data_IF_966781182319
#
_entry.id   IF_966781182319
#
_cell.length_a   1.000
_cell.length_b   1.000
_cell.length_c   1.000
_cell.angle_alpha   90.00
_cell.angle_beta   90.00
_cell.angle_gamma   90.00
#
_symmetry.space_group_name_H-M   'P 1'
#
loop_
_entity.id
_entity.type
_entity.pdbx_description
1 polymer ?
#
# COMPACT_ATOMS: atom_id res chain seq x y z
N UNK A 1 33.10 -14.48 -47.21
CA UNK A 1 33.44 -13.08 -47.21
C UNK A 1 33.97 -12.44 -45.77
N UNK A 2 34.77 -11.96 -45.67
CA UNK A 2 34.76 -11.23 -44.35
C UNK A 2 34.06 -9.66 -44.70
N UNK A 3 33.00 -9.54 -44.00
CA UNK A 3 32.67 -8.03 -44.57
C UNK A 3 33.67 -7.44 -43.42
N UNK A 4 34.57 -5.44 -44.08
CA UNK A 4 35.04 -5.15 -42.86
C UNK A 4 34.47 -4.16 -42.29
N UNK A 5 34.54 -3.57 -41.14
CA UNK A 5 34.03 -2.79 -40.38
C UNK A 5 32.96 -1.52 -41.44
N UNK A 6 31.57 -1.35 -40.97
CA UNK A 6 31.25 -0.29 -41.68
C UNK A 6 31.58 0.86 -40.80
N UNK A 7 31.91 2.05 -41.54
CA UNK A 7 32.47 3.16 -41.16
C UNK A 7 31.37 5.02 -41.91
N UNK A 8 30.93 4.65 -42.71
CA UNK A 8 29.50 5.58 -43.12
C UNK A 8 28.35 4.70 -42.53
N UNK A 9 27.40 5.66 -43.05
CA UNK A 9 25.70 5.78 -42.33
C UNK A 9 25.19 4.72 -43.03
N UNK A 10 25.79 4.35 -43.85
CA UNK A 10 25.19 3.16 -44.85
C UNK A 10 26.10 2.01 -45.60
N UNK A 11 26.76 1.69 -44.34
CA UNK A 11 27.33 0.55 -44.64
C UNK A 11 27.08 -0.79 -43.84
N UNK A 12 27.28 -1.78 -44.70
CA UNK A 12 27.15 -3.15 -43.57
C UNK A 12 27.38 -2.92 -42.46
N UNK A 13 26.86 -3.41 -41.14
CA UNK A 13 27.58 -3.44 -39.98
C UNK A 13 28.11 -4.98 -39.81
N UNK A 14 29.47 -5.00 -39.12
CA UNK A 14 29.72 -6.07 -38.79
C UNK A 14 29.17 -7.36 -37.33
N UNK A 15 29.18 -8.15 -37.49
CA UNK A 15 29.00 -8.72 -35.82
C UNK A 15 29.60 -8.40 -34.68
N UNK A 16 31.06 -8.21 -35.01
CA UNK A 16 31.46 -7.34 -33.71
C UNK A 16 30.88 -5.68 -33.53
N UNK A 17 30.60 -4.91 -34.39
CA UNK A 17 29.66 -3.95 -34.39
C UNK A 17 28.90 -4.37 -33.66
N UNK A 18 27.81 -5.30 -33.90
CA UNK A 18 26.49 -5.10 -33.33
C UNK A 18 26.45 -5.38 -32.16
N UNK A 19 27.49 -6.86 -31.76
CA UNK A 19 28.00 -6.89 -30.70
C UNK A 19 28.39 -6.05 -29.74
N UNK A 20 28.85 -4.99 -29.82
CA UNK A 20 29.56 -3.68 -29.11
C UNK A 20 28.17 -2.81 -28.74
N UNK A 21 27.47 -3.12 -29.48
CA UNK A 21 25.95 -1.67 -29.34
C UNK A 21 25.02 -2.41 -28.55
N UNK A 22 24.84 -3.65 -28.42
CA UNK A 22 24.07 -4.18 -27.62
C UNK A 22 24.19 -4.40 -26.43
N UNK A 23 26.07 -4.37 -26.47
CA UNK A 23 26.52 -4.77 -24.78
C UNK A 23 25.99 -3.62 -24.78
N UNK A 24 26.42 -1.88 -24.98
CA UNK A 24 26.25 -0.80 -24.20
C UNK A 24 24.52 -0.76 -23.91
N UNK A 25 23.78 -1.25 -24.76
CA UNK A 25 22.23 -1.00 -24.28
C UNK A 25 22.07 -2.05 -22.98
N UNK A 26 22.73 -3.18 -22.99
CA UNK A 26 22.45 -4.15 -22.06
C UNK A 26 23.17 -3.31 -20.36
N UNK A 27 24.16 -2.72 -20.66
CA UNK A 27 25.59 -2.12 -19.47
C UNK A 27 25.17 -0.75 -19.21
N UNK A 28 24.49 -0.14 -19.91
CA UNK A 28 24.10 0.89 -20.09
C UNK A 28 22.67 1.60 -20.04
N UNK A 29 22.23 2.23 -18.66
CA UNK A 29 20.69 2.47 -18.54
C UNK A 29 20.77 3.46 -20.02
N UNK A 30 19.02 3.30 -20.77
CA UNK A 30 19.08 4.60 -21.53
C UNK A 30 18.43 5.97 -20.90
N UNK A 31 18.49 7.08 -21.74
CA UNK A 31 18.20 8.09 -21.28
C UNK A 31 16.36 8.26 -20.47
N UNK A 32 16.75 8.58 -18.79
CA UNK A 32 15.85 8.24 -18.02
C UNK A 32 15.66 6.93 -17.20
N UNK A 33 16.04 5.76 -17.79
CA UNK A 33 15.79 4.73 -17.39
C UNK A 33 17.13 3.74 -16.50
N UNK A 34 17.86 4.22 -15.34
CA UNK A 34 19.08 3.52 -14.97
C UNK A 34 19.06 2.48 -13.92
N UNK A 35 19.25 1.27 -14.01
CA UNK A 35 19.22 0.48 -13.39
C UNK A 35 20.91 0.08 -12.62
N UNK A 36 20.91 0.57 -11.17
CA UNK A 36 22.91 -0.28 -10.43
C UNK A 36 22.36 -1.40 -9.86
N UNK A 37 22.56 -2.81 -9.99
CA UNK A 37 22.53 -3.47 -9.65
C UNK A 37 23.96 -4.79 -10.30
N UNK A 38 24.03 -5.82 -9.28
CA UNK A 38 24.80 -7.08 -9.42
C UNK A 38 23.73 -8.21 -9.26
N UNK A 39 22.60 -8.06 -9.09
CA UNK A 39 22.31 -9.17 -8.75
C UNK A 39 21.10 -10.15 -9.69
N UNK A 40 20.40 -10.88 -9.46
CA UNK A 40 19.28 -11.38 -10.32
C UNK A 40 18.75 -10.23 -11.15
N UNK A 41 18.53 -10.44 -12.26
CA UNK A 41 17.44 -9.67 -13.20
C UNK A 41 16.07 -10.13 -12.74
N UNK A 42 15.17 -9.12 -13.00
CA UNK A 42 13.21 -9.07 -12.39
C UNK A 42 12.70 -10.43 -13.42
N UNK A 43 11.80 -10.72 -12.61
CA UNK A 43 10.68 -11.73 -14.07
C UNK A 43 9.56 -11.24 -13.58
N UNK A 44 9.08 -10.97 -14.76
CA UNK A 44 7.58 -10.47 -15.11
C UNK A 44 6.99 -12.04 -15.74
N UNK A 45 6.75 -13.26 -14.94
CA UNK A 45 5.80 -13.90 -15.16
C UNK A 45 4.13 -14.19 -15.83
N UNK A 46 3.61 -12.82 -15.08
CA UNK A 46 2.19 -12.50 -15.05
C UNK A 46 1.67 -12.15 -16.57
N UNK A 47 0.49 -12.48 -16.94
CA UNK A 47 0.62 -11.82 -18.36
C UNK A 47 0.41 -10.35 -18.33
N UNK A 48 0.92 -9.16 -19.15
CA UNK A 48 0.19 -7.98 -19.28
C UNK A 48 0.95 -7.06 -17.84
N UNK A 49 2.38 -8.03 -16.99
CA UNK A 49 2.67 -7.64 -15.95
C UNK A 49 4.50 -6.64 -16.15
N UNK A 50 4.34 -5.93 -15.48
CA UNK A 50 5.59 -5.19 -15.24
C UNK A 50 6.50 -5.38 -13.88
N UNK A 51 7.68 -5.92 -14.42
CA UNK A 51 8.67 -6.00 -13.47
C UNK A 51 9.99 -5.27 -13.89
N UNK A 52 10.37 -4.60 -12.24
CA UNK A 52 11.72 -3.66 -12.20
C UNK A 52 12.30 -3.54 -11.30
N UNK A 53 14.02 -3.77 -11.30
CA UNK A 53 14.74 -4.16 -9.99
C UNK A 53 15.11 -5.44 -9.91
N UNK A 54 16.31 -5.41 -9.41
CA UNK A 54 17.11 -6.37 -9.37
C UNK A 54 15.57 -7.83 -8.39
N UNK A 55 16.05 -9.04 -8.74
CA UNK A 55 15.07 -9.68 -7.89
C UNK A 55 13.88 -9.60 -8.03
N UNK A 56 12.68 -8.92 -8.28
CA UNK A 56 11.77 -8.27 -8.58
C UNK A 56 10.77 -9.54 -9.22
N UNK A 57 9.77 -9.91 -8.96
CA UNK A 57 9.09 -10.78 -9.26
C UNK A 57 7.57 -10.76 -9.33
N UNK A 58 6.90 -10.57 -10.87
CA UNK A 58 5.58 -10.19 -10.99
C UNK A 58 4.94 -11.49 -11.16
N UNK A 59 4.09 -12.34 -10.45
CA UNK A 59 3.72 -13.23 -11.21
C UNK A 59 2.03 -13.39 -11.44
N UNK A 60 1.26 -12.48 -10.65
CA UNK A 60 0.35 -11.69 -10.84
C UNK A 60 -0.15 -11.48 -12.05
N UNK A 61 -1.36 -11.58 -13.22
CA UNK A 61 -1.42 -10.92 -14.35
C UNK A 61 -2.04 -9.52 -14.03
N UNK A 62 -1.33 -8.18 -15.05
CA UNK A 62 -1.53 -7.56 -14.81
C UNK A 62 -0.77 -6.35 -13.87
N UNK A 63 -0.13 -7.07 -12.99
CA UNK A 63 0.53 -7.27 -12.01
C UNK A 63 1.54 -5.71 -11.95
N UNK A 64 2.22 -5.25 -11.55
CA UNK A 64 3.41 -4.36 -11.27
C UNK A 64 4.08 -4.22 -10.16
N UNK A 65 5.58 -4.89 -10.11
CA UNK A 65 6.58 -5.00 -9.15
C UNK A 65 7.92 -4.04 -9.59
N UNK A 66 7.86 -2.69 -8.62
CA UNK A 66 9.29 -1.82 -8.84
C UNK A 66 10.01 -2.00 -7.68
N UNK A 67 11.24 -1.88 -7.56
CA UNK A 67 12.08 -2.31 -6.54
C UNK A 67 12.97 -3.58 -6.51
N UNK A 68 13.91 -3.27 -5.44
CA UNK A 68 14.80 -4.45 -4.94
C UNK A 68 13.93 -5.19 -4.49
N UNK A 69 13.57 -6.70 -4.81
CA UNK A 69 13.09 -7.97 -3.94
C UNK A 69 11.44 -7.71 -3.80
N UNK A 70 11.03 -6.67 -4.84
CA UNK A 70 9.13 -6.48 -4.85
C UNK A 70 8.71 -7.77 -5.49
N UNK A 71 7.31 -8.44 -4.75
CA UNK A 71 6.96 -9.31 -5.13
C UNK A 71 5.73 -9.26 -5.53
N UNK A 72 4.87 -9.32 -6.17
CA UNK A 72 3.24 -9.67 -6.77
C UNK A 72 3.25 -10.80 -6.88
N UNK A 73 2.11 -11.34 -6.11
CA UNK A 73 2.03 -13.26 -6.14
C UNK A 73 1.09 -13.20 -7.09
N UNK A 74 1.58 -14.69 -7.33
CA UNK A 74 -0.08 -15.18 -8.43
C UNK A 74 -1.26 -15.39 -8.10
N UNK A 75 -1.36 -15.27 -7.14
CA UNK A 75 -3.17 -14.66 -6.28
C UNK A 75 -3.07 -13.11 -6.53
N UNK A 76 -2.40 -12.32 -7.10
CA UNK A 76 -2.59 -11.17 -7.17
C UNK A 76 -2.64 -10.51 -8.25
N UNK A 77 -3.57 -10.86 -9.40
CA UNK A 77 -4.01 -10.13 -10.30
C UNK A 77 -3.93 -8.69 -10.03
N UNK A 78 -3.85 -8.03 -10.93
CA UNK A 78 -4.01 -6.24 -10.90
C UNK A 78 -2.77 -5.83 -9.68
N UNK A 79 -2.02 -6.52 -8.65
CA UNK A 79 -1.52 -6.23 -7.90
C UNK A 79 -0.35 -5.27 -7.61
N UNK A 80 -0.04 -4.45 -7.31
CA UNK A 80 1.03 -3.33 -6.87
C UNK A 80 1.78 -3.70 -6.17
N UNK A 81 3.36 -3.46 -6.52
CA UNK A 81 4.11 -4.24 -4.69
C UNK A 81 5.18 -2.70 -5.50
N UNK A 82 5.39 -1.54 -4.80
CA UNK A 82 6.34 -1.08 -5.45
C UNK A 82 7.07 -0.23 -4.21
N UNK A 83 8.95 -0.73 -3.69
CA UNK A 83 9.55 -0.46 -2.66
C UNK A 83 10.46 -1.59 -2.30
N UNK A 84 11.61 -1.56 -1.77
CA UNK A 84 12.44 -2.81 -1.34
C UNK A 84 11.43 -4.06 -0.64
N UNK A 85 11.70 -5.24 -1.26
CA UNK A 85 10.89 -6.34 -0.68
C UNK A 85 9.41 -6.42 -0.20
N UNK A 86 8.22 -5.10 -0.83
CA UNK A 86 7.04 -4.51 -0.96
C UNK A 86 6.44 -6.06 -1.53
N UNK A 87 5.36 -6.15 -1.18
CA UNK A 87 4.83 -7.10 -1.42
C UNK A 87 3.12 -7.27 -1.38
N UNK A 88 2.93 -7.56 -2.64
CA UNK A 88 1.36 -7.81 -2.89
C UNK A 88 0.75 -9.38 -2.59
N UNK A 89 0.03 -9.57 -2.25
CA UNK A 89 -0.49 -11.33 -1.89
C UNK A 89 -1.64 -11.56 -2.26
N UNK A 90 -2.44 -10.68 -2.46
CA UNK A 90 -3.52 -10.83 -3.01
C UNK A 90 -4.42 -10.38 -4.27
N UNK A 91 -5.63 -10.32 -4.79
CA UNK A 91 -5.91 -9.73 -5.83
C UNK A 91 -6.36 -8.13 -5.68
N UNK A 92 -6.28 -7.47 -6.47
CA UNK A 92 -6.20 -5.74 -6.27
C UNK A 92 -5.66 -5.14 -5.19
N UNK A 93 -4.59 -5.58 -4.70
CA UNK A 93 -3.48 -5.30 -3.18
C UNK A 93 -2.42 -4.51 -3.69
N UNK A 94 -2.34 -3.34 -2.88
CA UNK A 94 -1.67 -2.26 -3.21
C UNK A 94 -0.79 -2.09 -1.93
N UNK A 95 0.80 -3.03 -2.07
CA UNK A 95 1.90 -2.36 -1.42
C UNK A 95 2.90 -0.97 -1.39
N UNK A 96 2.52 -0.02 -1.12
CA UNK A 96 4.09 0.79 -1.18
C UNK A 96 4.95 1.63 -0.06
N UNK A 97 6.28 0.68 -0.44
CA UNK A 97 7.10 1.18 0.40
C UNK A 97 7.91 0.29 0.94
N UNK A 98 8.65 0.53 1.59
CA UNK A 98 9.93 -0.35 2.00
C UNK A 98 9.92 -1.83 2.99
N UNK A 99 9.22 -2.79 2.92
CA UNK A 99 9.00 -4.06 3.34
C UNK A 99 7.48 -3.37 3.38
N UNK A 100 6.61 -2.99 2.75
CA UNK A 100 4.92 -3.18 2.55
C UNK A 100 4.31 -4.44 2.14
N UNK A 101 3.65 -4.80 3.07
CA UNK A 101 2.94 -6.13 2.97
C UNK A 101 1.20 -5.75 2.77
N UNK A 102 0.66 -5.87 1.63
CA UNK A 102 -0.43 -5.89 1.49
C UNK A 102 -1.53 -7.31 0.96
N UNK A 103 -1.78 -8.16 2.18
CA UNK A 103 -1.85 -9.34 2.08
C UNK A 103 -3.17 -9.54 1.75
N UNK A 104 -4.12 -8.76 1.85
CA UNK A 104 -5.99 -8.90 1.93
C UNK A 104 -6.38 -8.66 0.64
N UNK A 105 -7.41 -9.33 -0.18
CA UNK A 105 -7.64 -8.63 -1.21
C UNK A 105 -8.67 -7.14 -1.08
N UNK A 106 -8.01 -6.65 -2.33
CA UNK A 106 -8.32 -5.17 -2.31
C UNK A 106 -7.88 -4.45 -1.28
N UNK A 107 -6.87 -5.07 -0.20
CA UNK A 107 -6.14 -4.41 0.72
C UNK A 107 -4.85 -3.17 0.25
N UNK A 108 -4.78 -2.07 1.09
CA UNK A 108 -3.88 -1.10 0.66
C UNK A 108 -2.50 -0.76 1.51
N UNK A 109 -1.65 -1.25 1.65
CA UNK A 109 -0.32 -0.95 2.71
C UNK A 109 0.48 0.31 2.17
N UNK A 110 0.79 1.47 2.68
CA UNK A 110 1.43 2.74 2.27
C UNK A 110 2.55 2.98 3.33
N UNK A 111 3.56 2.68 3.30
CA UNK A 111 4.26 2.90 4.61
C UNK A 111 5.37 2.39 4.00
N UNK A 112 7.04 2.42 4.72
CA UNK A 112 7.78 1.44 5.31
C UNK A 112 7.19 0.29 6.72
N UNK A 113 7.20 -1.13 6.02
CA UNK A 113 6.59 -1.96 7.04
C UNK A 113 5.34 -2.09 7.37
N UNK A 114 4.25 -1.05 6.67
CA UNK A 114 2.97 -1.00 6.66
C UNK A 114 2.20 -2.58 6.25
N UNK A 115 1.28 -2.68 6.98
CA UNK A 115 1.03 -3.89 6.74
C UNK A 115 -0.56 -4.19 6.88
N UNK A 116 -0.99 -4.69 5.56
CA UNK A 116 -2.88 -4.63 5.59
C UNK A 116 -3.11 -6.02 5.32
N UNK A 117 -3.99 -6.67 6.69
CA UNK A 117 -3.68 -8.15 6.40
C UNK A 117 -5.14 -8.84 5.80
N UNK A 118 -6.01 -7.65 5.95
CA UNK A 118 -7.28 -8.62 5.66
C UNK A 118 -7.88 -7.82 4.48
N UNK A 119 -9.49 -8.52 4.09
CA UNK A 119 -10.06 -8.00 2.80
C UNK A 119 -10.53 -6.53 3.01
N UNK A 120 -10.05 -5.79 2.23
CA UNK A 120 -10.34 -4.60 1.74
C UNK A 120 -9.60 -3.08 3.15
N UNK A 121 -9.07 -4.29 4.14
CA UNK A 121 -7.78 -3.69 5.32
C UNK A 121 -6.98 -2.52 4.18
N UNK A 122 -7.04 -1.42 5.29
CA UNK A 122 -6.02 0.03 4.93
C UNK A 122 -5.13 0.07 5.85
N UNK A 123 -3.51 0.24 5.63
CA UNK A 123 -2.45 0.77 6.41
C UNK A 123 -1.99 1.40 6.10
N UNK A 124 -2.18 2.92 6.34
CA UNK A 124 -1.14 4.01 5.92
C UNK A 124 -0.36 5.01 7.08
N UNK A 125 1.02 4.38 6.87
CA UNK A 125 2.02 4.97 7.86
C UNK A 125 3.08 4.05 8.05
N UNK A 126 4.47 4.26 8.18
CA UNK A 126 5.16 3.53 8.52
C UNK A 126 4.76 2.89 9.89
N UNK A 127 5.10 1.39 9.71
CA UNK A 127 4.67 0.17 10.59
C UNK A 127 3.28 0.22 11.36
N UNK A 128 2.49 1.01 10.41
CA UNK A 128 0.80 0.99 10.14
C UNK A 128 0.30 -0.43 9.98
N UNK A 129 -0.49 -0.85 10.55
CA UNK A 129 -1.08 -2.24 10.48
C UNK A 129 -2.66 -2.39 10.76
N UNK A 130 -3.09 -2.83 9.90
CA UNK A 130 -4.62 -2.88 9.61
C UNK A 130 -5.00 -4.74 9.69
N UNK A 131 -5.30 -5.10 10.54
CA UNK A 131 -5.38 -6.42 10.60
C UNK A 131 -6.73 -6.83 10.30
N UNK A 132 -7.58 -6.55 10.53
CA UNK A 132 -9.18 -6.68 10.41
C UNK A 132 -10.04 -6.28 9.07
N UNK A 133 -10.93 -7.16 8.74
CA UNK A 133 -12.00 -6.92 7.49
C UNK A 133 -12.42 -5.28 7.37
N UNK A 134 -12.03 -4.67 6.40
CA UNK A 134 -12.58 -3.05 6.38
C UNK A 134 -12.12 -2.61 7.39
N UNK A 135 -10.90 -3.14 8.18
CA UNK A 135 -10.56 -1.84 8.72
C UNK A 135 -9.60 -0.54 8.21
N UNK A 136 -9.13 0.45 8.68
CA UNK A 136 -8.41 1.48 8.41
C UNK A 136 -7.22 1.84 9.89
N UNK A 137 -5.82 1.72 9.39
CA UNK A 137 -4.73 2.13 10.39
C UNK A 137 -4.31 3.50 9.27
N UNK A 138 -4.60 4.59 10.02
CA UNK A 138 -3.62 5.69 9.44
C UNK A 138 -3.26 6.50 10.60
N UNK A 139 -1.81 6.14 10.18
CA UNK A 139 -0.85 6.99 10.73
C UNK A 139 0.45 6.19 11.36
N UNK A 140 1.61 6.21 11.55
CA UNK A 140 2.97 5.85 11.71
C UNK A 140 2.70 4.79 13.23
N UNK A 141 2.89 3.21 13.22
CA UNK A 141 2.31 2.52 14.37
C UNK A 141 0.88 2.56 15.11
N UNK A 142 0.07 2.93 13.91
CA UNK A 142 -1.76 3.10 14.05
C UNK A 142 -2.04 1.43 14.07
N UNK A 143 -3.00 0.88 14.80
CA UNK A 143 -3.14 -0.42 14.79
C UNK A 143 -4.66 -0.54 14.59
N UNK A 144 -5.29 -1.36 13.58
CA UNK A 144 -7.02 -1.27 13.40
C UNK A 144 -6.77 -2.88 13.58
N UNK A 145 -7.41 -3.70 14.73
CA UNK A 145 -7.59 -4.88 15.19
C UNK A 145 -8.90 -5.14 14.72
N UNK A 146 -10.23 -4.71 15.21
CA UNK A 146 -11.53 -4.61 14.73
C UNK A 146 -12.08 -4.70 13.81
N UNK A 147 -13.16 -5.14 12.93
CA UNK A 147 -13.68 -5.20 12.00
C UNK A 147 -14.16 -3.88 11.63
N UNK A 148 -14.18 -3.36 10.24
CA UNK A 148 -14.95 -2.24 9.88
C UNK A 148 -15.12 -0.97 10.90
N UNK A 149 -13.47 -0.98 11.50
CA UNK A 149 -13.19 -0.01 12.59
C UNK A 149 -12.07 0.93 12.27
N UNK A 150 -11.78 2.18 12.67
CA UNK A 150 -10.40 3.29 12.23
C UNK A 150 -9.55 3.45 13.21
N UNK A 151 -8.90 3.27 13.51
CA UNK A 151 -7.54 3.71 14.13
C UNK A 151 -6.81 5.08 13.39
N UNK A 152 -6.92 6.17 13.89
CA UNK A 152 -7.06 7.31 13.27
C UNK A 152 -5.82 7.75 14.16
N UNK A 153 -4.44 8.13 13.69
CA UNK A 153 -3.25 8.78 14.34
C UNK A 153 -2.38 8.02 14.39
N UNK A 154 -1.12 8.88 14.82
CA UNK A 154 -0.07 7.76 15.03
C UNK A 154 0.14 7.09 16.46
N UNK A 155 0.07 5.88 16.51
CA UNK A 155 -0.03 4.72 17.87
C UNK A 155 -1.52 4.75 18.37
N UNK A 156 -2.53 5.05 17.58
CA UNK A 156 -3.80 4.99 17.69
C UNK A 156 -3.90 3.58 17.74
N UNK A 157 -4.70 2.76 18.94
CA UNK A 157 -5.30 1.77 18.36
C UNK A 157 -6.84 1.22 18.66
N UNK A 158 -7.41 0.89 17.81
CA UNK A 158 -9.16 0.34 18.06
C UNK A 158 -9.26 -0.74 19.25
N UNK A 159 -9.66 -0.60 19.73
CA UNK A 159 -10.14 -1.25 21.60
C UNK A 159 -11.47 -1.84 21.61
N UNK A 160 -12.14 -1.37 20.55
CA UNK A 160 -13.68 -1.92 20.46
C UNK A 160 -14.38 -2.55 18.94
N UNK A 161 -14.97 -3.16 18.72
CA UNK A 161 -15.61 -3.62 17.52
C UNK A 161 -16.89 -3.17 17.23
N UNK A 162 -18.28 -3.69 17.00
CA UNK A 162 -19.46 -3.76 16.48
C UNK A 162 -19.89 -4.36 17.93
N UNK A 163 -20.67 -3.67 18.88
CA UNK A 163 -21.46 -3.61 19.49
C UNK A 163 -22.64 -3.67 19.53
N UNK A 164 -23.95 -4.26 19.93
CA UNK A 164 -25.40 -4.33 19.88
C UNK A 164 -25.86 -4.21 21.18
N UNK A 165 -27.02 -3.54 21.37
CA UNK A 165 -27.58 -3.41 22.38
C UNK A 165 -27.08 -2.94 23.77
N UNK A 166 -26.06 -2.26 23.57
CA UNK A 166 -25.37 -1.72 24.81
C UNK A 166 -26.28 -0.37 25.57
N UNK A 167 -25.83 -0.16 26.85
CA UNK A 167 -26.58 0.68 27.45
C UNK A 167 -26.03 1.85 27.05
N UNK A 168 -25.96 3.16 26.61
CA UNK A 168 -25.46 4.46 26.33
C UNK A 168 -25.45 4.94 28.04
N UNK A 169 -24.61 5.93 27.72
CA UNK A 169 -24.78 6.63 29.24
C UNK A 169 -25.95 7.90 29.21
N UNK A 170 -26.61 8.02 29.76
CA UNK A 170 -27.79 9.16 29.80
C UNK A 170 -28.77 8.42 29.09
N UNK A 171 -28.88 7.40 28.23
CA UNK A 171 -30.22 7.04 27.39
C UNK A 171 -30.34 5.81 27.70
N UNK A 172 -31.99 5.82 27.85
CA UNK A 172 -32.75 4.11 28.56
C UNK A 172 -33.02 3.78 27.11
N UNK A 173 -33.13 3.80 25.73
CA UNK A 173 -32.80 3.05 25.08
C UNK A 173 -31.72 2.34 24.23
N UNK A 174 -31.30 0.98 24.52
CA UNK A 174 -30.24 0.43 23.79
C UNK A 174 -29.78 1.30 22.50
N UNK A 175 -28.34 1.26 22.28
CA UNK A 175 -27.57 1.31 21.03
C UNK A 175 -27.05 0.44 20.43
N UNK A 176 -26.54 0.70 19.52
CA UNK A 176 -25.50 -0.41 18.54
C UNK A 176 -24.26 0.86 17.31
N UNK A 177 -23.53 -0.05 17.67
CA UNK A 177 -22.18 0.65 16.22
C UNK A 177 -21.83 -0.79 16.02
N UNK A 178 -21.60 -0.15 14.62
CA UNK A 178 -20.40 -1.06 13.40
C UNK A 178 -19.39 -1.11 13.75
N UNK A 179 -18.74 -0.52 14.46
CA UNK A 179 -17.05 -0.18 14.97
C UNK A 179 -16.55 0.64 15.45
N UNK A 180 -15.69 1.29 15.80
CA UNK A 180 -15.23 1.97 16.38
C UNK A 180 -14.65 3.26 15.45
N UNK A 181 -14.68 4.44 15.81
CA UNK A 181 -13.21 5.44 15.46
C UNK A 181 -12.41 5.59 16.79
N UNK A 182 -11.29 5.18 16.67
CA UNK A 182 -10.47 5.72 17.92
C UNK A 182 -9.06 6.44 17.50
N UNK A 183 -9.29 7.85 18.35
CA UNK A 183 -8.18 8.95 17.40
C UNK A 183 -7.03 8.71 18.72
N UNK A 184 -6.75 7.91 19.52
CA UNK A 184 -6.05 8.15 20.69
C UNK A 184 -6.45 8.86 21.44
N UNK A 185 -5.61 9.56 22.55
CA UNK A 185 -5.62 10.75 24.06
C UNK A 185 -5.77 12.17 22.97
N UNK A 186 -6.27 12.45 22.04
CA UNK A 186 -6.18 13.64 21.19
C UNK A 186 -7.62 14.60 21.65
N UNK A 187 -7.50 15.58 21.55
CA UNK A 187 -8.42 16.71 21.36
C UNK A 187 -8.95 16.33 19.59
N UNK A 188 -10.54 16.43 19.47
CA UNK A 188 -11.32 16.77 18.38
C UNK A 188 -11.57 18.29 18.45
N UNK A 189 -11.47 18.81 17.48
CA UNK A 189 -11.29 20.66 17.21
C UNK A 189 -12.42 20.67 15.97
N UNK A 190 -12.84 21.99 16.16
CA UNK A 190 -13.15 22.49 14.93
C UNK A 190 -14.39 21.52 14.46
N UNK A 191 -15.10 21.37 16.04
CA UNK A 191 -16.34 20.73 15.69
C UNK A 191 -17.73 21.90 16.02
N UNK A 192 -18.19 21.71 14.78
CA UNK A 192 -19.76 22.55 14.62
C UNK A 192 -20.60 22.33 15.46
N UNK A 193 -21.53 22.80 16.35
CA UNK A 193 -22.37 22.34 16.89
C UNK A 193 -23.71 21.13 16.19
N UNK A 194 -23.26 20.08 17.28
CA UNK A 194 -24.40 19.01 16.67
C UNK A 194 -25.99 19.58 16.55
N UNK A 195 -26.53 18.99 15.34
CA UNK A 195 -28.15 19.29 15.60
C UNK A 195 -28.75 17.92 15.42
N UNK A 196 -28.43 16.96 14.80
CA UNK A 196 -29.00 15.54 14.77
C UNK A 196 -28.96 15.01 15.99
N UNK A 197 -29.64 13.75 16.96
CA UNK A 197 -29.64 12.53 17.68
C UNK A 197 -27.91 11.84 17.50
N UNK A 198 -27.51 12.08 16.51
CA UNK A 198 -26.25 11.07 16.29
C UNK A 198 -24.92 12.32 15.81
N UNK A 199 -25.06 13.67 16.47
CA UNK A 199 -23.90 14.75 16.01
C UNK A 199 -23.07 14.76 17.40
N UNK A 200 -22.14 14.50 17.25
CA UNK A 200 -21.14 15.09 18.10
C UNK A 200 -21.07 16.39 19.01
N UNK A 201 -21.46 16.49 20.37
CA UNK A 201 -21.61 17.48 21.15
C UNK A 201 -20.53 18.30 21.12
N UNK A 202 -20.24 19.57 20.99
CA UNK A 202 -19.01 20.49 21.56
C UNK A 202 -19.49 21.16 22.72
N UNK A 203 -18.26 21.75 23.38
CA UNK A 203 -17.66 21.92 24.61
C UNK A 203 -18.94 23.41 24.29
N UNK A 204 -19.27 23.72 23.23
CA UNK A 204 -20.46 25.66 24.08
C UNK A 204 -21.80 24.92 23.57
N UNK A 205 -22.07 23.86 23.08
CA UNK A 205 -23.25 23.22 23.67
C UNK A 205 -23.76 22.73 24.93
N UNK A 206 -22.71 21.74 25.65
CA UNK A 206 -22.47 21.47 26.56
C UNK A 206 -22.86 22.85 27.57
N UNK A 207 -22.05 24.10 27.62
CA UNK A 207 -22.10 25.17 28.72
C UNK A 207 -23.05 25.57 28.52
N UNK A 208 -24.12 25.69 27.10
CA UNK A 208 -25.44 25.85 27.47
C UNK A 208 -26.09 25.26 28.30
N UNK A 209 -26.04 24.10 29.02
CA UNK A 209 -27.04 23.48 29.93
C UNK A 209 -26.26 23.09 30.83
N UNK A 210 -25.37 23.89 31.29
CA UNK A 210 -24.45 23.68 32.54
C UNK A 210 -25.05 24.69 33.54
N UNK A 211 -25.75 25.65 32.78
CA UNK A 211 -26.01 27.23 33.50
C UNK A 211 -27.65 26.90 33.35
#
# INVERSE_FOLDING_TARGET
>A
TNVADGTGQQDAVTVRQLTGALQSFAVTGQKYFHANSTAADSLAVGAESVAVGPTTVVNGDNGVGIGNGAIVDQTAPGGVAIGQAASSAQADAIALGSGAAAIGAQSVAQGANAAAVSVGSVALGSGARSTATDALALGAGASATFANSVALGAGSLTTVGALTNYVAYGLSSPQSSAGEVNVGNRQITGLAAGKNGTDAVNVSQLDSVAN
#
